data_IF_756843365692
#
_entry.id   IF_756843365692
#
_cell.length_a   1.000
_cell.length_b   1.000
_cell.length_c   1.000
_cell.angle_alpha   90.00
_cell.angle_beta   90.00
_cell.angle_gamma   90.00
#
_symmetry.space_group_name_H-M   'P 1'
#
loop_
_entity.id
_entity.type
_entity.pdbx_description
1 polymer ?
#
# COMPACT_ATOMS: atom_id res chain seq x y z
N UNK A 1 20.75 -8.84 -31.96
CA UNK A 1 21.15 -8.77 -30.83
C UNK A 1 20.02 -9.67 -30.52
N UNK A 2 20.77 -10.89 -29.58
CA UNK A 2 19.93 -12.46 -29.36
C UNK A 2 18.69 -11.56 -28.72
N UNK A 3 17.73 -12.62 -28.77
CA UNK A 3 16.27 -11.59 -27.82
C UNK A 3 16.33 -12.16 -26.82
N UNK A 4 16.28 -11.42 -25.93
CA UNK A 4 16.53 -11.78 -24.59
C UNK A 4 14.59 -12.39 -24.20
N UNK A 5 14.04 -13.76 -23.86
CA UNK A 5 12.80 -13.95 -23.62
C UNK A 5 12.90 -13.60 -22.45
N UNK A 6 12.29 -12.81 -21.97
CA UNK A 6 12.12 -12.81 -20.41
C UNK A 6 10.80 -13.36 -20.07
N UNK A 7 10.30 -13.82 -18.95
CA UNK A 7 9.12 -14.59 -18.16
C UNK A 7 8.46 -13.23 -17.65
N UNK A 8 7.37 -12.63 -18.18
CA UNK A 8 6.47 -11.66 -17.57
C UNK A 8 5.42 -11.93 -17.01
N UNK A 9 4.48 -12.15 -16.29
CA UNK A 9 2.92 -11.55 -15.60
C UNK A 9 2.43 -12.93 -16.85
N UNK A 10 2.32 -12.01 -17.92
CA UNK A 10 1.53 -12.43 -18.72
C UNK A 10 1.48 -14.14 -19.57
N UNK A 11 2.90 -14.29 -19.03
CA UNK A 11 3.72 -15.48 -19.30
C UNK A 11 2.94 -16.35 -18.31
N UNK A 12 3.38 -16.10 -17.59
CA UNK A 12 3.01 -16.59 -16.03
C UNK A 12 1.21 -17.04 -15.66
N UNK A 13 0.50 -15.96 -16.11
CA UNK A 13 -0.81 -15.96 -16.49
C UNK A 13 -1.93 -16.99 -17.08
N UNK A 14 -0.65 -17.00 -19.11
CA UNK A 14 -1.80 -18.26 -19.38
C UNK A 14 -1.07 -19.53 -19.29
N UNK A 15 0.05 -19.66 -18.79
CA UNK A 15 0.62 -21.23 -18.01
C UNK A 15 -0.65 -21.79 -16.91
N UNK A 16 -0.86 -20.82 -16.18
CA UNK A 16 -2.04 -20.74 -15.33
C UNK A 16 -3.92 -21.56 -16.09
N UNK A 17 -3.54 -21.14 -17.60
CA UNK A 17 -5.23 -21.48 -17.48
C UNK A 17 -4.73 -23.38 -18.20
N UNK A 18 -6.19 -23.74 -18.50
CA UNK A 18 -7.74 -22.90 -17.83
C UNK A 18 -7.51 -23.08 -15.98
N UNK A 19 -7.77 -21.79 -15.20
CA UNK A 19 -7.92 -21.88 -13.80
C UNK A 19 -8.86 -23.28 -13.25
N UNK A 20 -8.40 -23.32 -12.14
CA UNK A 20 -8.83 -24.46 -11.25
C UNK A 20 -10.76 -23.74 -11.15
N UNK A 21 -11.42 -24.55 -11.66
CA UNK A 21 -12.86 -24.20 -11.89
C UNK A 21 -13.57 -23.64 -10.27
N UNK A 22 -12.74 -24.73 -8.83
CA UNK A 22 -13.18 -24.50 -7.97
C UNK A 22 -12.74 -23.81 -7.17
N UNK A 23 -11.86 -22.65 -7.15
CA UNK A 23 -11.07 -21.73 -7.27
C UNK A 23 -11.96 -21.01 -7.77
N UNK A 24 -11.83 -20.52 -8.93
CA UNK A 24 -12.32 -19.42 -9.67
C UNK A 24 -14.26 -19.15 -9.51
N UNK A 25 -14.29 -20.43 -9.04
CA UNK A 25 -16.01 -20.11 -8.18
C UNK A 25 -16.22 -20.15 -6.79
N UNK A 26 -15.11 -19.84 -6.15
CA UNK A 26 -14.77 -19.91 -4.91
C UNK A 26 -15.58 -20.97 -3.81
N UNK A 27 -15.72 -22.42 -4.80
CA UNK A 27 -16.39 -23.90 -4.24
C UNK A 27 -15.43 -24.34 -3.89
N UNK A 28 -14.07 -24.08 -3.40
CA UNK A 28 -12.85 -24.68 -2.76
C UNK A 28 -12.64 -23.69 -1.56
N UNK A 29 -12.46 -24.79 -0.36
CA UNK A 29 -12.28 -24.04 1.12
C UNK A 29 -11.53 -24.88 1.61
N UNK A 30 -10.43 -23.85 2.01
CA UNK A 30 -9.01 -24.09 2.77
C UNK A 30 -8.55 -23.33 4.23
N UNK A 31 -9.93 -23.14 5.12
CA UNK A 31 -9.49 -21.84 6.07
C UNK A 31 -9.86 -23.06 7.36
N UNK A 32 -9.51 -24.48 7.21
CA UNK A 32 -9.21 -25.36 8.25
C UNK A 32 -8.71 -26.62 7.88
N UNK A 33 -7.78 -27.85 8.85
CA UNK A 33 -7.28 -28.57 8.85
C UNK A 33 -8.14 -29.77 8.09
N UNK A 34 -9.68 -29.89 8.08
CA UNK A 34 -10.75 -30.43 7.81
C UNK A 34 -10.15 -30.37 5.78
N UNK A 35 -10.07 -29.42 5.56
CA UNK A 35 -9.91 -29.18 3.96
C UNK A 35 -8.61 -29.49 3.38
N UNK A 36 -8.72 -29.42 1.60
CA UNK A 36 -9.56 -28.97 1.46
C UNK A 36 -11.01 -29.66 1.14
N UNK A 37 -12.16 -28.56 1.10
CA UNK A 37 -13.48 -29.04 0.56
C UNK A 37 -13.74 -28.20 -0.87
N UNK A 38 -14.36 -29.40 -1.29
CA UNK A 38 -14.53 -28.72 -2.73
C UNK A 38 -16.10 -28.70 -2.91
N UNK A 39 -17.38 -28.01 -2.86
CA UNK A 39 -18.19 -27.86 -3.80
C UNK A 39 -18.68 -28.35 -5.33
N UNK A 40 -19.10 -29.47 -5.61
CA UNK A 40 -19.03 -29.51 -6.95
C UNK A 40 -20.38 -29.01 -7.64
N UNK A 41 -19.84 -28.17 -8.38
CA UNK A 41 -21.56 -26.74 -9.00
C UNK A 41 -22.22 -27.14 -10.38
N UNK A 42 -22.08 -28.70 -10.77
CA UNK A 42 -22.59 -29.63 -11.53
C UNK A 42 -23.52 -30.54 -10.99
N UNK A 43 -23.58 -30.52 -9.37
CA UNK A 43 -24.93 -31.37 -8.69
C UNK A 43 -24.18 -32.78 -8.39
N UNK A 44 -23.33 -33.60 -9.04
CA UNK A 44 -22.57 -35.00 -9.16
C UNK A 44 -21.87 -35.26 -7.99
N UNK A 45 -21.57 -34.18 -7.38
CA UNK A 45 -20.50 -34.52 -5.92
C UNK A 45 -21.00 -33.57 -4.59
N UNK A 46 -20.01 -33.65 -3.73
CA UNK A 46 -20.50 -33.27 -2.76
C UNK A 46 -20.86 -31.79 -2.61
N UNK A 47 -21.81 -31.34 -1.72
CA UNK A 47 -22.66 -30.43 -1.72
C UNK A 47 -22.53 -29.47 -0.61
N UNK A 48 -21.65 -29.69 0.40
CA UNK A 48 -21.69 -29.60 2.03
C UNK A 48 -19.69 -29.53 2.11
N UNK A 49 -18.97 -29.23 2.29
CA UNK A 49 -17.64 -29.21 3.00
C UNK A 49 -17.96 -30.19 4.57
N UNK A 50 -17.12 -30.87 5.46
CA UNK A 50 -16.89 -31.42 6.11
C UNK A 50 -17.34 -30.85 7.17
N UNK A 51 -17.51 -29.85 7.28
CA UNK A 51 -17.71 -28.92 8.54
C UNK A 51 -19.43 -29.32 8.07
N UNK A 52 -19.90 -29.57 7.06
CA UNK A 52 -21.33 -28.83 6.78
C UNK A 52 -21.55 -27.41 6.15
N UNK A 53 -20.79 -26.44 5.97
CA UNK A 53 -21.05 -25.49 5.22
C UNK A 53 -21.37 -25.75 3.47
N UNK A 54 -22.02 -25.04 3.00
CA UNK A 54 -22.52 -24.39 1.74
C UNK A 54 -21.75 -23.89 1.02
N UNK A 55 -22.10 -24.15 -0.16
CA UNK A 55 -21.70 -23.23 -1.31
C UNK A 55 -21.67 -21.23 -0.88
N UNK A 56 -23.13 -20.91 -0.38
CA UNK A 56 -22.94 -20.04 -0.14
C UNK A 56 -22.44 -19.52 0.99
N UNK A 57 -21.94 -20.35 2.03
CA UNK A 57 -21.14 -19.84 3.13
C UNK A 57 -19.69 -20.30 2.78
N UNK A 58 -19.26 -21.04 1.53
CA UNK A 58 -17.93 -21.47 1.10
C UNK A 58 -17.44 -19.81 0.64
N UNK A 59 -18.67 -18.92 -0.23
CA UNK A 59 -18.28 -17.88 -1.41
C UNK A 59 -18.34 -16.53 0.30
N UNK A 60 -18.91 -16.15 1.17
CA UNK A 60 -18.72 -16.11 1.60
C UNK A 60 -17.80 -15.42 2.38
N UNK A 61 -17.25 -16.72 3.24
CA UNK A 61 -15.71 -16.66 3.71
C UNK A 61 -14.95 -16.21 2.79
N UNK A 62 -15.07 -16.57 1.84
CA UNK A 62 -13.60 -15.95 0.61
C UNK A 62 -13.64 -14.39 0.65
N UNK A 63 -14.97 -14.25 0.13
CA UNK A 63 -15.55 -12.71 -0.11
C UNK A 63 -14.69 -11.28 1.72
N UNK A 64 -15.09 -12.34 2.33
CA UNK A 64 -15.00 -11.47 3.91
C UNK A 64 -13.28 -11.44 4.27
N UNK A 65 -12.85 -12.80 4.07
CA UNK A 65 -10.92 -12.87 4.31
C UNK A 65 -10.60 -11.99 2.87
N UNK A 66 -11.02 -12.12 1.83
CA UNK A 66 -10.37 -11.36 0.91
C UNK A 66 -10.59 -9.12 1.64
N UNK A 67 -11.79 -9.27 1.46
CA UNK A 67 -12.17 -7.68 2.08
C UNK A 67 -10.95 -7.55 3.66
N UNK A 68 -11.01 -8.39 4.54
CA UNK A 68 -10.17 -8.12 5.68
C UNK A 68 -8.66 -8.01 5.33
N UNK A 69 -7.88 -8.93 4.46
CA UNK A 69 -6.88 -8.63 3.96
C UNK A 69 -6.14 -7.53 3.38
N UNK A 70 -7.36 -6.65 2.32
CA UNK A 70 -7.01 -5.59 1.80
C UNK A 70 -7.34 -4.51 3.19
N UNK A 71 -7.84 -4.57 4.11
CA UNK A 71 -7.97 -4.06 5.07
C UNK A 71 -7.20 -4.06 5.86
N UNK A 72 -6.29 -4.86 6.30
CA UNK A 72 -5.17 -5.04 6.65
C UNK A 72 -3.92 -4.64 6.02
N UNK A 73 -3.80 -4.55 4.86
CA UNK A 73 -2.88 -4.05 3.81
C UNK A 73 -3.00 -2.39 4.14
N UNK A 74 -4.11 -1.61 4.35
CA UNK A 74 -4.21 -0.46 4.56
C UNK A 74 -4.10 -0.05 6.06
N UNK A 75 -4.69 -0.62 7.04
CA UNK A 75 -4.42 -0.50 8.50
C UNK A 75 -2.98 -0.26 8.58
N UNK A 76 -2.19 -1.32 8.46
CA UNK A 76 -0.52 -1.44 8.58
C UNK A 76 0.11 -0.34 7.97
N UNK A 77 -0.34 0.28 6.60
CA UNK A 77 0.27 1.34 5.88
C UNK A 77 -0.61 2.79 6.88
N UNK A 78 -1.67 2.98 7.27
CA UNK A 78 -2.34 4.01 8.00
C UNK A 78 -1.89 4.34 9.67
N UNK A 79 -1.36 3.34 10.20
CA UNK A 79 -0.59 3.01 10.99
C UNK A 79 1.10 3.51 11.16
N UNK A 80 1.11 3.05 10.16
CA UNK A 80 2.98 3.84 9.73
C UNK A 80 3.06 5.65 9.70
N UNK A 81 1.76 5.60 8.64
CA UNK A 81 1.76 7.02 8.80
C UNK A 81 1.05 8.19 10.10
N UNK A 82 0.24 7.32 10.96
CA UNK A 82 0.15 7.66 12.16
C UNK A 82 1.54 8.29 13.42
N UNK A 83 2.03 7.01 13.22
CA UNK A 83 3.45 6.99 14.04
C UNK A 83 4.16 8.04 13.36
N UNK A 84 4.81 8.81 12.04
CA UNK A 84 5.56 8.94 11.33
C UNK A 84 4.60 11.00 11.69
N UNK A 85 3.50 10.89 11.55
CA UNK A 85 3.00 12.05 12.29
C UNK A 85 3.19 12.73 13.57
N UNK A 86 3.12 11.40 14.52
CA UNK A 86 3.71 11.93 16.20
C UNK A 86 5.66 12.17 16.15
N UNK A 87 5.60 10.88 15.43
CA UNK A 87 7.63 11.88 15.12
C UNK A 87 8.13 13.27 14.72
N UNK A 88 7.44 13.40 13.07
CA UNK A 88 6.89 14.45 12.72
C UNK A 88 6.70 15.70 13.98
N UNK A 89 5.92 15.43 14.93
CA UNK A 89 5.29 16.57 15.42
C UNK A 89 6.37 16.35 17.21
N UNK A 90 6.75 15.82 17.34
CA UNK A 90 8.05 15.40 18.19
C UNK A 90 9.61 15.82 18.04
N UNK A 91 9.79 16.29 16.71
CA UNK A 91 11.06 16.21 15.76
C UNK A 91 11.64 15.10 15.71
N UNK A 92 11.27 14.08 15.85
CA UNK A 92 12.26 12.76 15.79
C UNK A 92 12.15 12.66 14.37
N UNK A 93 11.64 13.06 13.29
CA UNK A 93 12.07 12.53 11.85
C UNK A 93 11.88 14.26 11.66
N UNK A 94 13.73 14.19 10.92
CA UNK A 94 14.12 15.31 10.40
C UNK A 94 13.54 15.45 8.99
N UNK A 95 13.59 14.42 8.67
CA UNK A 95 13.17 14.87 6.71
C UNK A 95 11.44 15.02 6.85
N UNK A 96 10.93 15.25 7.38
CA UNK A 96 9.49 15.88 7.61
C UNK A 96 9.18 16.66 8.19
N UNK A 97 8.10 17.57 8.00
CA UNK A 97 7.61 18.61 8.47
C UNK A 97 5.93 18.65 8.34
N UNK A 98 4.98 19.57 9.25
CA UNK A 98 3.56 19.64 9.12
C UNK A 98 3.74 21.00 7.97
N UNK A 99 2.88 20.74 6.74
CA UNK A 99 2.91 21.20 5.93
C UNK A 99 1.62 22.10 5.29
N UNK A 100 0.02 21.28 6.01
CA UNK A 100 -0.53 21.88 5.33
C UNK A 100 -1.51 21.60 7.33
N UNK A 101 -1.23 22.81 7.52
CA UNK A 101 -2.09 23.17 8.80
C UNK A 101 -3.68 23.23 8.49
N UNK A 102 -4.12 23.96 7.95
CA UNK A 102 -5.62 23.91 7.74
C UNK A 102 -6.14 22.40 7.23
N UNK A 103 -5.62 21.60 6.90
CA UNK A 103 -5.97 20.00 6.99
C UNK A 103 -6.17 19.50 8.77
N UNK A 104 -4.62 19.86 9.00
CA UNK A 104 -4.32 20.03 10.47
C UNK A 104 -5.60 19.97 11.24
N UNK A 105 -5.80 21.17 11.36
CA UNK A 105 -7.02 21.71 11.91
C UNK A 105 -8.72 21.19 11.56
N UNK A 106 -8.76 20.58 10.33
CA UNK A 106 -9.65 19.97 10.25
C UNK A 106 -9.93 19.08 10.72
N UNK A 107 -9.04 18.02 10.42
CA UNK A 107 -8.65 16.33 11.06
C UNK A 107 -8.79 16.36 12.62
N UNK A 108 -7.89 17.48 13.40
CA UNK A 108 -8.09 18.07 14.76
C UNK A 108 -9.84 18.10 15.21
N UNK A 109 -10.30 18.98 14.72
CA UNK A 109 -12.32 18.89 14.68
C UNK A 109 -12.78 17.95 14.83
N UNK A 110 -12.80 16.85 13.51
CA UNK A 110 -12.88 15.62 13.46
C UNK A 110 -13.14 14.83 14.77
N UNK A 111 -11.76 14.75 15.25
CA UNK A 111 -11.49 13.99 16.42
C UNK A 111 -11.61 14.51 17.50
N UNK A 112 -12.17 15.98 17.52
CA UNK A 112 -12.51 16.66 18.98
C UNK A 112 -11.25 17.33 19.71
N UNK A 113 -9.79 17.65 19.12
CA UNK A 113 -8.40 18.09 19.60
C UNK A 113 -9.21 19.49 20.27
N UNK A 114 -9.01 19.89 21.04
CA UNK A 114 -8.14 21.31 20.98
C UNK A 114 -7.30 22.19 20.71
N UNK A 115 -7.76 22.95 19.93
CA UNK A 115 -7.00 23.62 18.94
C UNK A 115 -6.40 24.88 19.49
N UNK A 116 -7.09 25.84 20.23
CA UNK A 116 -7.02 26.89 20.62
C UNK A 116 -5.91 27.27 22.03
N UNK A 117 -5.24 28.29 21.48
CA UNK A 117 -3.75 28.76 22.37
C UNK A 117 -2.74 27.80 22.54
N UNK A 118 -2.58 26.75 21.25
CA UNK A 118 -1.99 25.47 21.37
C UNK A 118 -0.62 25.55 20.05
N UNK A 119 0.23 25.22 20.53
CA UNK A 119 1.20 25.19 18.98
C UNK A 119 0.55 23.80 18.52
N UNK A 120 1.33 23.73 16.97
CA UNK A 120 0.68 23.21 15.99
C UNK A 120 1.16 22.02 16.70
N UNK A 121 2.57 21.65 16.77
CA UNK A 121 3.24 20.48 16.92
C UNK A 121 2.17 19.23 18.03
N UNK A 122 1.90 20.28 18.93
CA UNK A 122 1.23 19.48 20.40
C UNK A 122 -0.42 19.12 19.35
N UNK A 123 -0.34 19.73 18.54
CA UNK A 123 -1.99 19.64 17.75
C UNK A 123 -1.35 18.37 17.13
N UNK A 124 -0.56 18.23 16.45
CA UNK A 124 -0.37 17.34 15.77
C UNK A 124 0.09 16.26 15.86
N UNK A 125 0.66 16.36 17.44
CA UNK A 125 1.20 14.92 18.07
C UNK A 125 -0.35 14.69 19.02
N UNK A 126 -0.94 15.51 19.20
CA UNK A 126 -2.20 14.54 19.40
C UNK A 126 -3.45 14.22 18.70
N UNK A 127 -3.20 14.56 17.70
CA UNK A 127 -4.27 14.22 16.36
C UNK A 127 -3.69 12.60 15.79
N UNK A 128 -2.17 12.33 15.91
CA UNK A 128 -1.44 11.37 15.75
C UNK A 128 -1.70 9.96 16.63
N UNK A 129 -2.05 10.03 17.71
CA UNK A 129 -2.03 9.85 18.80
C UNK A 129 -3.44 8.94 19.24
N UNK A 130 -4.39 9.92 18.31
CA UNK A 130 -5.65 9.84 18.74
C UNK A 130 -6.25 8.56 17.22
N UNK A 131 -5.32 9.16 15.90
CA UNK A 131 -5.28 7.88 15.09
C UNK A 131 -4.82 6.62 15.47
N UNK A 132 -4.01 6.77 16.36
CA UNK A 132 -3.07 5.32 16.85
C UNK A 132 -4.38 4.40 17.17
N UNK A 133 -5.40 5.23 18.36
CA UNK A 133 -6.50 4.62 19.03
C UNK A 133 -7.34 4.28 18.11
N UNK A 134 -7.96 4.76 16.75
CA UNK A 134 -8.44 4.00 16.34
C UNK A 134 -8.32 2.41 15.78
N UNK A 135 -6.97 2.27 16.00
CA UNK A 135 -6.90 0.65 15.30
C UNK A 135 -7.41 -0.16 16.30
N UNK A 136 -7.27 -0.16 17.46
CA UNK A 136 -7.74 -0.63 18.55
C UNK A 136 -8.39 -0.68 19.71
N UNK A 137 -9.05 0.38 19.72
CA UNK A 137 -10.07 1.04 20.85
C UNK A 137 -11.29 -0.08 21.20
N UNK A 138 -11.29 -0.31 22.81
CA UNK A 138 -12.60 -0.61 22.94
C UNK A 138 -13.77 -0.74 22.94
N UNK A 139 -14.12 0.66 22.30
CA UNK A 139 -15.98 1.34 22.39
C UNK A 139 -15.37 1.86 21.50
N UNK A 140 -16.94 2.35 20.69
CA UNK A 140 -17.52 3.66 19.77
C UNK A 140 -17.40 3.02 18.67
N UNK A 141 -17.70 3.62 17.98
CA UNK A 141 -17.16 3.25 15.91
C UNK A 141 -15.60 4.58 16.00
N UNK A 142 -15.29 4.42 14.76
CA UNK A 142 -14.11 5.42 14.10
C UNK A 142 -14.89 6.52 13.77
N UNK A 143 -13.53 7.33 14.54
CA UNK A 143 -14.33 8.89 14.09
C UNK A 143 -14.32 9.63 12.84
N UNK A 144 -13.62 8.69 11.85
CA UNK A 144 -13.61 9.75 10.47
C UNK A 144 -15.45 9.88 9.87
N UNK A 145 -16.27 8.10 10.59
CA UNK A 145 -17.30 7.89 10.10
C UNK A 145 -18.46 9.33 10.37
N UNK A 146 -17.61 10.19 11.27
CA UNK A 146 -18.83 11.69 11.49
C UNK A 146 -18.72 12.20 10.32
N UNK A 147 -17.86 12.11 9.35
CA UNK A 147 -17.78 12.94 8.01
C UNK A 147 -18.71 12.21 6.98
N UNK A 148 -19.04 11.20 7.08
CA UNK A 148 -20.31 10.87 6.58
C UNK A 148 -21.44 11.35 6.17
N UNK A 149 -22.23 11.32 5.28
CA UNK A 149 -23.86 12.33 5.06
C UNK A 149 -24.26 11.38 6.19
N UNK A 150 -25.28 12.10 6.94
CA UNK A 150 -25.71 11.37 8.31
C UNK A 150 -27.39 10.70 7.58
N UNK A 151 -27.36 10.73 6.57
CA UNK A 151 -28.29 9.63 6.04
C UNK A 151 -27.41 8.13 6.07
N UNK A 152 -26.50 8.13 5.88
CA UNK A 152 -25.58 7.09 5.40
C UNK A 152 -24.98 6.30 6.90
N UNK A 153 -25.00 7.51 8.03
CA UNK A 153 -24.39 6.91 9.15
C UNK A 153 -25.60 5.98 9.65
N UNK A 154 -26.89 7.18 9.43
CA UNK A 154 -27.87 5.98 10.29
C UNK A 154 -28.37 4.72 9.74
N UNK A 155 -27.94 4.15 8.08
CA UNK A 155 -28.24 3.46 7.76
C UNK A 155 -27.04 2.17 8.35
N UNK A 156 -25.64 2.93 8.69
CA UNK A 156 -24.83 2.25 8.55
C UNK A 156 -25.22 1.57 10.50
N UNK A 157 -25.54 2.46 10.95
CA UNK A 157 -26.21 1.83 12.86
C UNK A 157 -27.49 0.66 12.41
N UNK A 158 -28.01 0.86 11.64
CA UNK A 158 -29.51 0.20 11.49
C UNK A 158 -28.88 -1.07 11.04
N UNK A 159 -28.19 -1.00 10.28
CA UNK A 159 -27.74 -2.49 9.90
C UNK A 159 -26.50 -3.52 10.87
N UNK A 160 -26.05 -2.83 11.74
CA UNK A 160 -25.27 -3.35 12.91
C UNK A 160 -23.73 -3.17 11.88
N UNK A 161 -23.65 -2.76 10.99
CA UNK A 161 -22.16 -2.96 9.68
C UNK A 161 -21.23 -0.86 10.69
N UNK A 162 -21.82 -0.42 11.14
CA UNK A 162 -20.99 0.69 11.68
C UNK A 162 -19.48 -0.18 12.40
N UNK A 163 -18.12 0.08 11.61
CA UNK A 163 -16.53 0.35 12.67
C UNK A 163 -16.62 0.21 13.59
N UNK A 164 -16.22 -0.74 14.71
CA UNK A 164 -15.80 -0.18 15.88
C UNK A 164 -13.98 0.28 16.26
N UNK A 165 -13.46 -0.44 15.51
CA UNK A 165 -11.96 -0.84 15.36
C UNK A 165 -11.04 -0.89 14.22
N UNK A 166 -10.35 -0.78 13.77
CA UNK A 166 -10.04 -1.07 12.29
C UNK A 166 -9.19 -2.64 12.01
N UNK A 167 -8.34 -2.85 13.32
CA UNK A 167 -7.85 -4.53 13.65
C UNK A 167 -8.93 -5.16 14.27
N UNK A 168 -9.78 -4.46 15.22
CA UNK A 168 -10.87 -5.17 15.61
C UNK A 168 -11.64 -6.02 14.79
N UNK A 169 -11.94 -5.26 13.47
CA UNK A 169 -12.67 -5.62 12.21
C UNK A 169 -11.99 -7.17 11.64
N UNK A 170 -10.73 -6.50 11.17
CA UNK A 170 -9.52 -7.86 10.73
C UNK A 170 -9.59 -8.86 11.54
N UNK A 171 -9.61 -8.84 12.74
CA UNK A 171 -9.45 -10.15 13.97
C UNK A 171 -10.72 -11.18 14.03
N UNK A 172 -12.04 -10.24 13.76
CA UNK A 172 -13.07 -10.76 14.02
C UNK A 172 -13.65 -11.46 12.79
N UNK A 173 -13.05 -11.20 11.48
CA UNK A 173 -13.25 -11.78 9.94
C UNK A 173 -12.51 -12.99 10.16
N UNK A 174 -11.75 -12.89 10.60
CA UNK A 174 -10.38 -14.22 10.49
C UNK A 174 -10.95 -14.78 11.66
N UNK A 175 -11.89 -14.84 12.67
CA UNK A 175 -12.70 -15.64 13.68
C UNK A 175 -13.39 -16.20 13.10
N UNK A 176 -14.29 -15.71 13.02
CA UNK A 176 -15.82 -15.66 12.08
C UNK A 176 -15.38 -17.01 10.73
N UNK A 177 -14.79 -16.84 9.82
CA UNK A 177 -14.45 -17.30 8.78
C UNK A 177 -13.84 -18.61 9.49
N UNK A 178 -13.42 -18.95 10.67
CA UNK A 178 -12.85 -20.01 10.46
C UNK A 178 -13.65 -21.08 11.24
N UNK A 179 -13.67 -22.65 10.75
CA UNK A 179 -14.56 -23.95 11.32
C UNK A 179 -15.05 -23.58 12.77
N UNK A 180 -16.34 -23.59 12.50
CA UNK A 180 -16.80 -23.66 14.23
C UNK A 180 -17.19 -22.21 14.39
N UNK A 181 -17.05 -20.89 13.52
CA UNK A 181 -17.20 -19.43 13.88
C UNK A 181 -18.82 -19.77 13.05
N UNK A 182 -18.96 -18.34 12.59
CA UNK A 182 -20.40 -18.29 12.15
C UNK A 182 -20.48 -18.71 10.69
N UNK A 183 -21.25 -19.06 10.48
CA UNK A 183 -22.07 -19.70 9.64
C UNK A 183 -23.01 -20.04 8.78
N UNK A 184 -23.72 -18.56 9.07
CA UNK A 184 -24.77 -18.00 8.45
C UNK A 184 -23.94 -16.83 7.14
N UNK A 185 -24.20 -17.39 6.03
CA UNK A 185 -23.78 -16.45 4.63
C UNK A 185 -24.24 -15.11 4.75
N UNK A 186 -25.02 -14.58 5.38
CA UNK A 186 -25.85 -13.20 5.75
C UNK A 186 -25.00 -12.34 6.71
N UNK A 187 -24.95 -13.18 7.52
CA UNK A 187 -24.32 -12.45 9.03
C UNK A 187 -22.37 -12.35 8.59
N UNK A 188 -22.00 -13.39 7.72
CA UNK A 188 -20.77 -13.02 7.18
C UNK A 188 -20.93 -11.76 6.10
N UNK A 189 -21.27 -11.67 5.28
CA UNK A 189 -21.23 -10.57 4.26
C UNK A 189 -21.67 -9.31 5.17
N UNK A 190 -22.55 -9.07 6.39
CA UNK A 190 -22.47 -7.85 7.33
C UNK A 190 -21.30 -7.68 7.47
N UNK A 191 -20.28 -8.96 7.90
CA UNK A 191 -18.72 -8.43 8.67
C UNK A 191 -18.25 -8.27 7.15
N UNK A 192 -18.22 -8.65 6.08
CA UNK A 192 -17.33 -7.97 5.29
C UNK A 192 -17.50 -6.43 4.77
N UNK A 193 -19.24 -6.07 4.88
CA UNK A 193 -19.51 -4.54 4.88
C UNK A 193 -18.70 -4.02 5.94
N UNK A 194 -18.75 -4.41 7.24
CA UNK A 194 -18.20 -3.78 8.17
C UNK A 194 -16.50 -3.55 8.04
N UNK A 195 -16.35 -4.62 7.57
CA UNK A 195 -14.67 -4.46 7.43
C UNK A 195 -14.03 -3.73 6.01
N UNK A 196 -15.28 -3.30 5.12
CA UNK A 196 -14.38 -2.51 4.01
C UNK A 196 -15.14 -1.10 4.63
N UNK A 197 -15.97 -1.20 5.59
CA UNK A 197 -16.09 0.26 6.06
C UNK A 197 -15.24 1.31 6.98
N UNK A 198 -14.00 -0.04 7.79
CA UNK A 198 -13.16 -0.18 8.39
C UNK A 198 -11.93 0.20 7.71
N UNK A 199 -11.89 -0.15 6.47
CA UNK A 199 -10.54 0.09 5.46
C UNK A 199 -11.01 1.90 4.91
N UNK A 200 -12.14 1.53 4.51
CA UNK A 200 -12.05 3.02 4.05
C UNK A 200 -12.17 4.33 4.87
N UNK A 201 -13.31 4.10 5.96
CA UNK A 201 -13.15 5.27 7.04
C UNK A 201 -12.41 5.33 8.17
N UNK A 202 -11.53 4.45 8.21
CA UNK A 202 -10.36 4.06 9.06
C UNK A 202 -9.23 4.12 8.42
N UNK A 203 -8.67 2.96 7.74
CA UNK A 203 -7.03 2.90 7.41
C UNK A 203 -6.48 3.58 6.29
N UNK A 204 -7.65 4.03 5.47
CA UNK A 204 -7.64 4.58 4.13
C UNK A 204 -7.77 6.60 4.35
N UNK A 205 -8.83 6.67 4.97
CA UNK A 205 -8.61 8.16 5.90
C UNK A 205 -7.71 8.58 6.38
N UNK A 206 -7.34 7.62 7.80
CA UNK A 206 -6.19 8.13 8.49
C UNK A 206 -5.20 8.17 7.64
N UNK A 207 -4.38 7.26 6.90
CA UNK A 207 -3.56 7.21 5.76
C UNK A 207 -3.10 8.92 4.68
N UNK A 208 -4.74 8.95 4.14
CA UNK A 208 -4.50 10.04 3.25
C UNK A 208 -4.80 11.22 4.13
N UNK A 209 -5.56 11.49 5.04
CA UNK A 209 -5.32 12.88 5.73
C UNK A 209 -4.17 12.93 6.87
N UNK A 210 -3.82 12.23 6.94
CA UNK A 210 -2.68 12.08 7.97
C UNK A 210 -0.91 12.37 7.00
N UNK A 211 -1.05 11.79 5.84
CA UNK A 211 -0.11 12.44 4.75
C UNK A 211 -0.31 13.71 4.02
N UNK A 212 -1.80 13.99 3.70
CA UNK A 212 -1.81 15.36 3.68
C UNK A 212 -1.16 16.06 4.61
N UNK A 213 -1.36 16.35 5.55
CA UNK A 213 -0.92 17.08 6.97
C UNK A 213 0.67 17.46 6.86
N UNK A 214 1.30 16.10 6.21
CA UNK A 214 2.83 16.15 6.51
C UNK A 214 3.12 16.27 5.61
N UNK A 215 2.36 16.07 3.72
CA UNK A 215 3.40 16.12 2.83
C UNK A 215 2.83 17.25 1.62
N UNK A 216 1.87 17.67 2.21
CA UNK A 216 0.55 18.81 1.72
C UNK A 216 -0.69 17.93 1.05
N UNK A 217 -1.89 18.53 1.33
CA UNK A 217 -3.06 17.92 -0.20
C UNK A 217 -3.00 18.25 -1.15
N UNK A 218 -3.14 17.02 -1.88
CA UNK A 218 -3.59 17.46 -3.40
C UNK A 218 -3.93 18.50 -4.09
N UNK A 219 -3.21 18.68 -5.35
CA UNK A 219 -3.83 19.52 -6.20
C UNK A 219 -4.09 19.16 -7.63
N UNK A 220 -4.75 19.31 -8.06
CA UNK A 220 -5.39 18.47 -9.84
C UNK A 220 -3.80 19.03 -10.61
N UNK A 221 -3.50 17.79 -11.13
CA UNK A 221 -2.21 18.25 -11.87
C UNK A 221 -2.63 17.44 -13.08
N UNK A 222 -2.07 17.82 -14.54
CA UNK A 222 -1.32 16.96 -15.65
C UNK A 222 -0.34 16.31 -15.45
N UNK A 223 -0.88 15.26 -15.83
CA UNK A 223 1.10 14.30 -15.86
C UNK A 223 1.05 13.43 -17.37
N UNK A 224 2.08 12.52 -17.27
CA UNK A 224 2.21 11.23 -18.62
C UNK A 224 2.30 9.92 -17.54
N UNK A 225 1.13 8.68 -17.91
CA UNK A 225 1.78 7.70 -17.31
C UNK A 225 1.92 6.49 -18.60
N UNK A 226 3.30 6.35 -18.77
CA UNK A 226 3.24 5.38 -19.66
C UNK A 226 5.32 5.06 -19.45
N UNK A 227 6.16 4.13 -20.05
CA UNK A 227 7.37 3.70 -20.18
C UNK A 227 8.05 4.48 -20.27
N UNK A 228 7.58 6.20 -21.64
CA UNK A 228 8.14 6.64 -22.49
C UNK A 228 8.27 7.90 -21.26
N UNK A 229 8.16 8.47 -19.51
CA UNK A 229 8.73 9.04 -18.94
C UNK A 229 10.18 9.04 -18.46
N UNK A 230 11.16 7.87 -18.86
CA UNK A 230 12.40 7.57 -18.68
C UNK A 230 13.23 8.21 -19.68
N UNK A 231 14.27 8.33 -19.27
CA UNK A 231 15.31 9.14 -20.26
C UNK A 231 16.29 8.36 -20.73
N UNK A 232 16.58 8.30 -21.54
CA UNK A 232 18.18 7.07 -22.03
C UNK A 232 19.80 8.10 -21.59
N UNK A 233 19.19 9.07 -21.36
CA UNK A 233 21.03 10.06 -20.91
C UNK A 233 20.45 10.10 -19.68
N UNK A 234 19.81 10.00 -18.39
CA UNK A 234 19.78 9.84 -17.31
C UNK A 234 19.81 8.59 -16.40
N UNK A 235 20.32 8.59 -15.15
CA UNK A 235 19.95 7.80 -14.27
C UNK A 235 18.30 7.37 -14.13
N UNK A 236 17.50 6.81 -14.17
CA UNK A 236 16.23 6.10 -13.98
C UNK A 236 15.97 5.20 -12.95
N UNK A 237 15.84 6.16 -11.81
CA UNK A 237 14.81 5.43 -10.39
C UNK A 237 13.45 5.22 -10.10
N UNK A 238 12.76 3.79 -10.58
CA UNK A 238 11.88 3.99 -10.16
C UNK A 238 11.33 3.78 -8.65
N UNK A 239 10.30 4.28 -8.69
CA UNK A 239 9.75 4.46 -6.70
C UNK A 239 8.28 3.49 -6.89
N UNK A 240 8.09 2.01 -6.71
CA UNK A 240 7.29 1.47 -6.60
C UNK A 240 6.82 0.79 -5.04
N UNK A 241 5.17 0.53 -4.75
CA UNK A 241 4.52 0.33 -4.02
C UNK A 241 3.85 1.50 -3.47
N UNK A 242 3.42 1.40 -2.08
CA UNK A 242 2.11 1.96 -1.16
C UNK A 242 2.98 2.75 -0.31
N UNK A 243 3.73 3.05 -0.03
CA UNK A 243 4.11 3.76 1.15
C UNK A 243 4.82 5.14 0.82
N UNK A 244 4.18 6.37 1.00
CA UNK A 244 4.35 7.71 0.82
C UNK A 244 5.79 8.57 1.30
N UNK A 245 5.92 8.06 2.60
CA UNK A 245 7.80 8.29 3.51
C UNK A 245 8.41 7.93 2.12
N UNK A 246 8.74 6.73 1.82
CA UNK A 246 10.28 6.54 0.83
C UNK A 246 9.86 7.63 -0.20
N UNK A 247 8.69 7.61 -1.01
CA UNK A 247 8.97 8.12 -2.26
C UNK A 247 8.92 9.81 -1.86
N UNK A 248 8.76 10.49 -0.77
CA UNK A 248 8.69 11.79 -0.43
C UNK A 248 10.09 11.77 -0.33
N UNK A 249 11.16 10.76 0.55
CA UNK A 249 12.51 11.21 1.02
C UNK A 249 13.00 11.12 -0.45
N UNK A 250 12.42 10.08 -0.99
CA UNK A 250 13.65 10.28 -2.45
C UNK A 250 13.52 11.06 -3.46
N UNK A 251 12.40 11.66 -3.06
CA UNK A 251 11.97 13.70 -3.67
C UNK A 251 12.97 14.35 -3.28
N UNK A 252 13.16 14.72 -1.90
CA UNK A 252 13.86 15.45 -1.10
C UNK A 252 14.71 15.29 -1.11
N UNK A 253 15.98 13.82 -1.14
CA UNK A 253 17.02 13.78 -0.99
C UNK A 253 17.56 13.49 -2.97
N UNK A 254 16.30 13.57 -3.52
CA UNK A 254 17.26 13.86 -5.47
C UNK A 254 17.63 15.53 -5.15
N UNK A 255 16.83 16.31 -4.96
CA UNK A 255 17.40 17.87 -4.66
C UNK A 255 18.95 17.86 -3.83
N UNK A 256 19.20 17.11 -3.36
CA UNK A 256 20.67 17.88 -2.87
C UNK A 256 21.67 17.45 -4.14
N UNK A 257 22.50 18.81 -3.76
CA UNK A 257 23.49 19.17 -5.15
C UNK A 257 24.69 17.87 -5.57
N UNK A 258 24.85 17.08 -3.97
CA UNK A 258 25.55 16.16 -4.59
C UNK A 258 24.87 15.17 -5.39
N UNK A 259 24.26 14.90 -5.03
CA UNK A 259 23.25 13.55 -5.97
C UNK A 259 23.56 14.64 -7.49
N UNK A 260 23.19 15.47 -7.87
CA UNK A 260 23.52 16.30 -9.25
C UNK A 260 25.12 16.33 -9.51
N UNK A 261 26.20 16.27 -8.38
CA UNK A 261 27.49 16.01 -9.13
C UNK A 261 27.92 14.70 -9.64
N UNK A 262 27.05 14.04 -8.81
CA UNK A 262 27.28 12.55 -8.75
C UNK A 262 26.93 11.62 -10.17
N UNK A 263 25.80 11.98 -10.72
CA UNK A 263 25.42 11.88 -11.79
C UNK A 263 26.26 12.11 -13.25
N UNK A 264 26.38 13.15 -12.66
CA UNK A 264 27.17 13.97 -14.21
C UNK A 264 28.84 13.54 -13.88
N UNK A 265 29.49 13.20 -12.89
CA UNK A 265 30.59 12.18 -12.50
C UNK A 265 30.37 10.85 -13.48
N UNK A 266 28.93 10.04 -14.12
CA UNK A 266 29.19 8.91 -14.34
C UNK A 266 28.98 9.28 -16.21
N UNK A 267 28.67 10.76 -16.15
CA UNK A 267 27.94 11.11 -17.69
C UNK A 267 26.95 10.91 -17.83
N UNK A 268 26.21 10.80 -16.76
CA UNK A 268 24.55 11.17 -16.88
C UNK A 268 23.99 12.26 -17.10
N UNK A 269 23.28 12.95 -17.53
CA UNK A 269 22.43 14.16 -17.62
C UNK A 269 21.74 14.77 -16.52
N UNK A 270 21.44 13.92 -15.56
CA UNK A 270 20.71 13.93 -14.10
C UNK A 270 20.38 12.72 -13.84
N UNK A 271 19.19 12.93 -12.25
CA UNK A 271 18.87 11.76 -12.12
C UNK A 271 16.77 11.81 -12.83
N UNK A 272 16.19 11.26 -13.11
CA UNK A 272 14.86 10.75 -13.63
C UNK A 272 14.41 9.99 -12.33
N UNK A 273 13.48 10.31 -11.75
CA UNK A 273 12.41 9.77 -10.61
C UNK A 273 11.20 9.34 -11.42
N UNK A 274 10.61 8.26 -11.33
CA UNK A 274 9.30 7.70 -11.51
C UNK A 274 8.88 6.51 -11.07
N UNK A 275 7.42 7.06 -11.12
CA UNK A 275 6.55 6.06 -9.51
C UNK A 275 5.88 4.97 -10.48
N UNK A 276 5.58 3.83 -9.84
CA UNK A 276 4.78 2.85 -10.23
C UNK A 276 4.27 2.60 -9.04
N UNK A 277 2.39 1.77 -9.48
CA UNK A 277 1.06 1.93 -8.51
C UNK A 277 0.69 3.18 -7.71
N UNK A 278 0.43 2.56 -6.55
CA UNK A 278 0.09 4.50 -5.19
C UNK A 278 1.07 4.95 -5.25
N UNK A 279 2.26 4.71 -5.21
CA UNK A 279 3.47 5.45 -4.75
C UNK A 279 3.86 6.33 -6.20
N UNK A 280 3.49 6.37 -7.56
CA UNK A 280 3.34 6.75 -8.68
C UNK A 280 1.99 7.85 -8.32
N UNK A 281 1.08 7.34 -8.07
CA UNK A 281 -0.20 8.55 -7.56
C UNK A 281 0.27 10.02 -6.74
N UNK A 282 0.90 9.43 -5.52
CA UNK A 282 1.14 10.20 -4.65
C UNK A 282 2.41 11.55 -5.39
N UNK A 283 3.26 10.79 -6.00
CA UNK A 283 4.57 11.22 -6.73
C UNK A 283 4.52 12.13 -7.84
N UNK A 284 2.82 12.00 -8.63
CA UNK A 284 1.80 12.77 -9.54
C UNK A 284 1.33 13.86 -8.67
N UNK A 285 0.47 13.63 -7.66
CA UNK A 285 -0.46 14.45 -7.00
C UNK A 285 0.14 15.92 -6.19
N UNK A 286 1.56 15.63 -5.88
CA UNK A 286 2.20 16.43 -4.82
C UNK A 286 3.46 16.73 -5.34
N UNK A 287 4.58 16.18 -6.43
CA UNK A 287 5.35 16.60 -7.21
C UNK A 287 5.43 16.90 -8.52
N UNK A 288 4.16 16.46 -9.18
CA UNK A 288 3.98 16.46 -10.83
C UNK A 288 5.19 15.20 -11.11
N UNK A 289 5.74 14.52 -10.63
CA UNK A 289 6.29 13.04 -11.19
C UNK A 289 5.61 12.36 -11.80
N UNK A 290 6.34 11.91 -13.10
CA UNK A 290 4.84 11.53 -14.42
C UNK A 290 5.57 9.85 -13.11
N UNK A 291 4.21 9.33 -13.72
CA UNK A 291 3.94 7.69 -13.52
C UNK A 291 4.73 6.94 -14.93
N UNK A 292 5.30 5.81 -14.78
CA UNK A 292 6.01 4.60 -15.63
C UNK A 292 4.70 3.94 -16.01
N UNK A 293 3.51 3.57 -14.40
CA UNK A 293 2.89 2.62 -15.36
C UNK A 293 2.08 2.33 -13.55
N UNK A 294 1.88 1.22 -13.49
CA UNK A 294 0.92 0.13 -12.73
C UNK A 294 1.24 -1.26 -12.19
N UNK A 295 0.98 -2.01 -11.57
CA UNK A 295 1.52 -3.54 -11.33
C UNK A 295 1.66 -4.25 -12.22
N UNK A 296 1.07 -4.29 -13.56
CA UNK A 296 1.16 -5.34 -14.89
C UNK A 296 2.48 -4.84 -15.38
N UNK A 297 2.89 -3.70 -15.05
CA UNK A 297 3.87 -2.96 -16.68
C UNK A 297 5.55 -2.77 -15.82
N UNK A 298 5.29 -3.66 -14.11
CA UNK A 298 6.59 -3.42 -13.61
C UNK A 298 8.12 -4.28 -14.31
N UNK A 299 7.45 -5.27 -14.19
CA UNK A 299 8.58 -6.39 -15.11
C UNK A 299 8.92 -5.47 -16.86
N UNK A 300 7.85 -4.94 -17.41
CA UNK A 300 8.02 -4.21 -18.49
C UNK A 300 9.08 -3.23 -18.42
N UNK A 301 8.72 -2.36 -17.31
CA UNK A 301 9.56 -0.91 -16.81
C UNK A 301 11.43 -1.56 -17.01
N UNK A 302 11.67 -2.70 -16.35
CA UNK A 302 12.99 -3.35 -15.89
C UNK A 302 13.47 -3.74 -17.52
N UNK A 303 12.26 -4.48 -18.43
CA UNK A 303 12.72 -4.83 -20.00
C UNK A 303 13.15 -3.82 -20.67
N UNK A 304 12.68 -2.42 -20.42
CA UNK A 304 13.29 -1.59 -20.95
C UNK A 304 14.90 -1.48 -21.58
N UNK A 305 15.54 -1.50 -20.47
CA UNK A 305 16.96 -1.75 -20.08
C UNK A 305 17.75 -0.24 -19.92
N UNK A 306 16.75 0.69 -19.57
CA UNK A 306 17.36 1.98 -19.01
C UNK A 306 17.14 2.56 -17.65
N UNK A 307 16.83 1.16 -16.56
CA UNK A 307 16.04 1.15 -15.54
C UNK A 307 17.44 1.23 -14.50
N UNK A 308 17.59 2.38 -13.80
CA UNK A 308 19.35 1.87 -13.02
C UNK A 308 19.26 0.94 -11.94
N UNK A 309 17.78 1.25 -11.18
CA UNK A 309 16.90 0.86 -9.95
C UNK A 309 16.12 0.93 -10.02
N UNK A 310 15.15 0.17 -9.62
CA UNK A 310 13.60 0.06 -8.97
C UNK A 310 13.89 -0.41 -7.42
N UNK A 311 13.32 0.72 -6.55
CA UNK A 311 13.44 0.73 -4.92
C UNK A 311 11.89 0.59 -4.70
N UNK A 312 11.74 -0.79 -4.00
CA UNK A 312 10.08 -1.09 -3.55
C UNK A 312 9.98 -1.32 -1.92
N UNK A 313 8.37 -0.44 -1.89
CA UNK A 313 8.51 -0.86 -0.12
C UNK A 313 7.23 -1.96 0.27
N UNK A 314 6.15 -1.69 -0.34
CA UNK A 314 4.88 -2.84 0.49
C UNK A 314 3.89 -2.77 -0.95
N UNK A 315 2.89 -4.28 -0.98
CA UNK A 315 2.14 -4.29 -1.81
C UNK A 315 2.61 -3.95 -3.60
N UNK A 316 1.17 -4.61 -4.19
CA UNK A 316 1.44 -4.93 -5.33
C UNK A 316 2.82 -4.74 -6.14
N UNK A 317 4.16 -5.27 -5.39
CA UNK A 317 5.07 -5.78 -6.01
C UNK A 317 5.54 -7.19 -6.10
N UNK A 318 6.01 -7.44 -7.33
CA UNK A 318 5.69 -9.13 -7.74
C UNK A 318 7.18 -9.55 -7.63
N UNK A 319 7.34 -10.91 -7.15
CA UNK A 319 8.57 -11.86 -6.52
C UNK A 319 8.97 -11.89 -7.42
N UNK A 320 8.16 -12.16 -8.92
CA UNK A 320 9.40 -12.29 -10.16
C UNK A 320 9.91 -11.28 -10.48
N UNK A 321 9.79 -9.67 -9.90
CA UNK A 321 11.12 -8.84 -10.20
C UNK A 321 12.50 -9.31 -10.05
N UNK A 322 12.95 -10.08 -9.44
CA UNK A 322 14.23 -10.69 -8.72
C UNK A 322 15.18 -11.33 -9.76
N UNK A 323 13.91 -11.97 -10.51
CA UNK A 323 14.25 -13.19 -11.72
C UNK A 323 14.76 -12.03 -12.70
N UNK A 324 13.86 -10.69 -13.64
CA UNK A 324 13.97 -9.98 -14.00
C UNK A 324 15.09 -9.49 -14.42
N UNK A 325 15.33 -8.70 -13.22
CA UNK A 325 16.23 -7.92 -13.05
C UNK A 325 17.75 -8.58 -13.21
N UNK A 326 17.90 -10.06 -13.45
CA UNK A 326 19.07 -11.04 -13.49
C UNK A 326 19.59 -10.66 -15.00
N UNK A 327 18.14 -10.07 -15.68
CA UNK A 327 18.51 -10.26 -16.89
C UNK A 327 18.93 -8.82 -17.93
N UNK A 328 19.27 -7.66 -16.88
CA UNK A 328 19.71 -6.37 -17.02
C UNK A 328 20.27 -6.27 -15.85
N UNK A 329 20.68 -4.70 -15.95
CA UNK A 329 21.50 -4.17 -15.30
C UNK A 329 20.68 -3.79 -13.98
N UNK A 330 19.80 -3.72 -14.12
CA UNK A 330 18.71 -2.95 -13.27
C UNK A 330 19.29 -3.45 -11.50
N UNK A 331 19.29 -2.60 -10.46
CA UNK A 331 18.69 -3.03 -9.02
C UNK A 331 18.04 -3.03 -8.80
N UNK A 332 17.43 -4.35 -7.65
CA UNK A 332 16.51 -4.22 -6.94
C UNK A 332 16.35 -3.99 -5.38
N UNK A 333 16.14 -2.81 -5.02
CA UNK A 333 16.14 -2.95 -3.24
C UNK A 333 14.34 -2.81 -2.34
N UNK A 334 14.78 -3.46 -2.08
CA UNK A 334 13.49 -3.41 -0.33
C UNK A 334 13.70 -2.67 0.70
N UNK A 335 12.98 -2.09 0.82
CA UNK A 335 13.15 -0.78 2.58
C UNK A 335 12.70 -1.36 3.68
N UNK A 336 11.78 -2.55 3.40
CA UNK A 336 11.05 -2.72 4.58
C UNK A 336 11.68 -4.41 5.38
N UNK A 337 11.63 -3.98 6.19
CA UNK A 337 11.51 -5.63 7.36
C UNK A 337 10.72 -6.72 6.72
N UNK A 338 9.39 -5.91 6.77
CA UNK A 338 8.51 -6.84 6.86
C UNK A 338 7.61 -6.93 5.04
N UNK A 339 8.57 -6.78 4.37
CA UNK A 339 8.24 -6.76 2.88
C UNK A 339 9.38 -7.41 1.71
N UNK A 340 10.53 -7.99 2.49
CA UNK A 340 11.75 -8.71 1.75
C UNK A 340 11.48 -9.47 0.18
N UNK A 341 12.48 -9.37 -0.78
CA UNK A 341 12.25 -10.33 -1.92
C UNK A 341 13.66 -11.42 -2.31
N UNK A 342 13.48 -12.47 -1.93
CA UNK A 342 14.74 -13.08 -1.76
C UNK A 342 15.42 -12.63 -3.99
N UNK A 343 16.60 -12.38 -3.12
CA UNK A 343 17.74 -12.19 -4.06
C UNK A 343 17.52 -10.66 -4.51
N UNK A 344 17.08 -10.02 -4.21
CA UNK A 344 17.08 -8.65 -3.96
C UNK A 344 17.70 -7.76 -3.27
N UNK A 345 18.25 -6.90 -3.11
CA UNK A 345 19.51 -5.65 -2.36
C UNK A 345 18.32 -5.23 -1.12
N UNK A 346 18.55 -4.94 -0.03
CA UNK A 346 18.03 -4.56 1.37
C UNK A 346 18.97 -3.33 1.79
N UNK A 347 18.02 -2.46 1.63
CA UNK A 347 18.32 -0.66 2.90
C UNK A 347 17.47 -0.83 3.85
N UNK A 348 17.52 -1.01 4.94
CA UNK A 348 16.11 -0.37 5.59
C UNK A 348 16.27 0.99 5.67
N UNK A 349 14.42 1.42 5.99
CA UNK A 349 14.42 2.68 5.74
C UNK A 349 13.52 2.43 7.18
N UNK A 350 14.28 3.66 7.80
CA UNK A 350 13.63 4.54 9.49
C UNK A 350 13.25 5.08 9.30
N UNK A 351 12.23 6.25 9.74
CA UNK A 351 11.78 7.63 9.83
C UNK A 351 12.51 8.68 9.71
N UNK A 352 13.23 7.97 11.14
CA UNK A 352 14.55 8.85 11.80
C UNK A 352 15.60 9.20 10.84
N UNK A 353 15.56 8.48 9.94
CA UNK A 353 16.79 8.04 9.15
C UNK A 353 16.92 8.46 7.67
N UNK A 354 15.55 8.56 7.19
CA UNK A 354 14.50 8.87 5.92
C UNK A 354 15.40 9.07 4.86
N UNK A 355 16.09 10.24 5.07
CA UNK A 355 16.85 11.03 4.23
C UNK A 355 18.13 10.71 3.95
N UNK A 356 18.79 10.35 4.82
CA UNK A 356 20.12 9.18 4.52
C UNK A 356 20.02 7.89 3.98
N UNK A 357 19.15 7.02 4.12
CA UNK A 357 18.49 5.73 3.46
C UNK A 357 18.38 6.10 1.90
N UNK A 358 17.52 7.37 1.67
CA UNK A 358 16.96 7.88 0.00
C UNK A 358 18.52 8.15 -0.76
N UNK A 359 19.12 9.30 0.03
CA UNK A 359 20.70 9.30 -0.33
C UNK A 359 21.26 8.41 -1.06
N UNK A 360 21.34 7.28 0.27
CA UNK A 360 22.27 5.83 -0.33
C UNK A 360 21.13 5.22 -1.62
N UNK A 361 20.47 4.91 -1.49
CA UNK A 361 19.47 4.46 -2.57
C UNK A 361 19.40 4.86 -4.05
N UNK A 362 19.19 6.32 -4.22
CA UNK A 362 19.51 7.37 -5.22
C UNK A 362 21.38 6.95 -5.74
N UNK A 363 22.29 7.12 -4.75
CA UNK A 363 23.69 6.43 -5.35
C UNK A 363 23.64 5.83 -5.38
N UNK A 364 23.22 4.64 -5.14
CA UNK A 364 23.40 3.37 -5.33
C UNK A 364 22.93 3.07 -7.09
N UNK A 365 21.80 3.82 -7.44
CA UNK A 365 21.19 3.72 -8.74
C UNK A 365 22.64 4.78 -9.73
N UNK A 366 23.11 5.89 -9.17
CA UNK A 366 23.86 6.46 -10.17
C UNK A 366 25.08 5.82 -10.15
N UNK A 367 25.36 4.78 -9.47
CA UNK A 367 26.99 4.00 -9.10
C UNK A 367 26.52 2.29 -10.34
N UNK A 368 25.36 2.59 -10.88
CA UNK A 368 24.83 1.10 -11.40
C UNK A 368 25.01 1.78 -12.55
N UNK A 369 24.72 3.16 -13.26
CA UNK A 369 24.30 3.48 -14.19
C UNK A 369 25.65 3.72 -15.78
N UNK A 370 26.92 3.25 -15.10
CA UNK A 370 27.67 2.78 -15.71
C UNK A 370 27.63 0.78 -16.34
N UNK A 371 27.21 0.26 -15.80
CA UNK A 371 26.66 -0.96 -16.33
C UNK A 371 25.38 -1.22 -17.75
N UNK A 372 25.04 0.00 -17.75
CA UNK A 372 23.86 0.01 -18.96
C UNK A 372 24.48 -0.37 -19.66
#
# INVERSE_FOLDING_TARGET
MKEIKVETMYDRYEAQLPQCGYGSLALCCRHCNYGPCNIDPFGKGPKKGVCGADANTFAARHFLRMAGAGTACHSDHARAAAHLLVATARGEAPGYRIKDVDKLMMVAECFGVKTKDRKINEIAEEVGEMALMEFGKPYGTLLFLKRAPEARQKIWEKLGIAPRAIDREVTESMHRTSMGGDQDYKNLNKQAMRVALADGWGGCMIATELQDIMFGTPKPVQGKSNLGVMKKDHVNIIVHGHEPQLAEAIVLASGDPDVAKAAAAVGAKGVVIAGLCCTANELLVRHGIPMAGHMTIQEGAVSTGVVELMVVDIQCVMQALAETVKHFHTKLVTTLSKAKITGAEHVEFEDEHALEAAKKIIMMGIENYKNR
#
